data_IF_778695904108
#
_entry.id   IF_778695904108
#
_cell.length_a   1.000
_cell.length_b   1.000
_cell.length_c   1.000
_cell.angle_alpha   90.00
_cell.angle_beta   90.00
_cell.angle_gamma   90.00
#
_symmetry.space_group_name_H-M   'P 1'
#
loop_
_entity.id
_entity.type
_entity.pdbx_description
1 polymer ?
#
# COMPACT_ATOMS: atom_id res chain seq x y z
N UNK A 1 -16.44 16.54 -20.80
CA UNK A 1 -16.47 15.46 -20.65
C UNK A 1 -17.13 15.79 -19.05
N UNK A 2 -17.89 14.85 -19.58
CA UNK A 2 -18.40 13.97 -17.82
C UNK A 2 -17.66 13.39 -17.17
N UNK A 3 -17.55 13.48 -15.88
CA UNK A 3 -16.21 13.17 -14.97
C UNK A 3 -16.42 11.33 -14.76
N UNK A 4 -17.70 10.95 -15.22
CA UNK A 4 -17.79 9.56 -15.12
C UNK A 4 -17.64 9.31 -16.32
N UNK A 5 -17.42 9.69 -17.84
CA UNK A 5 -16.25 9.20 -18.63
C UNK A 5 -14.68 9.33 -18.19
N UNK A 6 -14.28 10.34 -17.33
CA UNK A 6 -13.07 10.13 -17.27
C UNK A 6 -12.25 9.32 -16.27
N UNK A 7 -13.51 8.73 -15.22
CA UNK A 7 -12.99 7.59 -14.34
C UNK A 7 -12.68 7.04 -14.69
N UNK A 8 -13.60 5.99 -16.26
CA UNK A 8 -14.03 4.77 -16.72
C UNK A 8 -12.54 5.08 -17.47
N UNK A 9 -12.02 6.02 -18.24
CA UNK A 9 -11.12 6.20 -19.24
C UNK A 9 -9.98 6.10 -18.57
N UNK A 10 -9.55 6.44 -17.11
CA UNK A 10 -8.83 6.72 -16.11
C UNK A 10 -8.86 5.09 -15.96
N UNK A 11 -10.01 4.58 -15.23
CA UNK A 11 -9.59 3.02 -15.02
C UNK A 11 -8.99 1.93 -15.67
N UNK A 12 -9.73 2.38 -17.37
CA UNK A 12 -9.08 1.49 -18.52
C UNK A 12 -7.57 1.61 -18.74
N UNK A 13 -6.86 2.64 -18.71
CA UNK A 13 -5.83 2.72 -18.29
C UNK A 13 -4.85 2.22 -17.46
N UNK A 14 -5.36 2.63 -16.19
CA UNK A 14 -4.80 1.99 -15.29
C UNK A 14 -5.11 0.48 -15.47
N UNK A 15 -5.93 -0.25 -15.61
CA UNK A 15 -5.61 -1.87 -16.10
C UNK A 15 -5.52 -2.17 -16.88
N UNK A 16 -4.68 -1.34 -18.48
CA UNK A 16 -3.77 -1.96 -19.20
C UNK A 16 -2.29 -1.60 -18.73
N UNK A 17 -2.34 -0.81 -17.76
CA UNK A 17 -0.69 -0.87 -17.43
C UNK A 17 -0.02 -1.37 -16.44
N UNK A 18 -1.16 -1.48 -15.28
CA UNK A 18 -0.92 -2.45 -14.64
C UNK A 18 -0.93 -3.93 -14.74
N UNK A 19 -1.15 -4.75 -15.77
CA UNK A 19 -1.52 -5.76 -16.81
C UNK A 19 0.27 -6.06 -16.89
N UNK A 20 1.06 -5.15 -16.95
CA UNK A 20 2.45 -5.18 -16.91
C UNK A 20 3.60 -5.63 -15.32
N UNK A 21 2.25 -5.42 -13.83
CA UNK A 21 3.15 -5.28 -13.01
C UNK A 21 2.94 -7.18 -12.51
N UNK A 22 3.54 -7.08 -10.94
CA UNK A 22 3.79 -7.94 -10.51
C UNK A 22 2.47 -8.87 -9.85
N UNK A 23 2.13 -9.84 -9.38
CA UNK A 23 0.81 -10.42 -8.51
C UNK A 23 0.79 -9.80 -7.36
N UNK A 24 1.66 -8.90 -6.85
CA UNK A 24 1.25 -8.18 -5.49
C UNK A 24 0.87 -6.40 -5.99
N UNK A 25 0.92 -6.04 -6.81
CA UNK A 25 0.53 -4.57 -7.30
C UNK A 25 -0.37 -4.86 -8.80
N UNK A 26 -1.62 -6.01 -8.54
CA UNK A 26 -2.27 -6.13 -9.55
C UNK A 26 -3.65 -4.81 -9.68
N UNK A 27 -4.69 -5.16 -11.05
CA UNK A 27 -5.75 -3.91 -10.60
C UNK A 27 -6.44 -4.40 -9.74
N UNK A 28 -6.31 -5.51 -9.08
CA UNK A 28 -7.24 -5.63 -8.10
C UNK A 28 -7.23 -4.96 -6.53
N UNK A 29 -5.76 -4.52 -6.40
CA UNK A 29 -5.15 -4.07 -5.71
C UNK A 29 -5.84 -2.48 -5.82
N UNK A 30 -6.07 -1.89 -6.80
CA UNK A 30 -6.36 -0.55 -7.30
C UNK A 30 -7.74 -0.74 -6.96
N UNK A 31 -9.00 -1.77 -7.26
CA UNK A 31 -10.36 -1.63 -7.25
C UNK A 31 -10.66 -1.99 -5.45
N UNK A 32 -9.51 -2.66 -4.22
CA UNK A 32 -9.98 -2.74 -3.27
C UNK A 32 -9.75 -1.43 -2.85
N UNK A 33 -8.58 -0.44 -3.14
CA UNK A 33 -8.00 0.65 -2.43
C UNK A 33 -9.14 1.81 -2.85
N UNK A 34 -10.10 2.06 -4.74
CA UNK A 34 -11.43 2.57 -4.68
C UNK A 34 -12.27 1.88 -3.37
N UNK A 35 -12.67 1.37 -3.38
CA UNK A 35 -13.69 0.38 -2.84
C UNK A 35 -13.57 0.89 -1.06
N UNK A 36 -12.75 0.61 -0.90
CA UNK A 36 -12.48 1.24 0.56
C UNK A 36 -12.07 3.04 0.69
N UNK A 37 -11.70 3.13 -0.11
CA UNK A 37 -11.96 5.00 -0.03
C UNK A 37 -13.30 5.52 -0.31
N UNK A 38 -14.03 4.66 -1.25
CA UNK A 38 -15.53 5.08 -1.00
C UNK A 38 -16.38 4.76 0.47
N UNK A 39 -16.00 3.80 0.81
CA UNK A 39 -16.51 3.75 2.05
C UNK A 39 -15.98 4.47 3.08
N UNK A 40 -14.93 5.11 3.37
CA UNK A 40 -14.18 5.98 4.09
C UNK A 40 -15.27 7.28 3.94
N UNK A 41 -15.16 7.85 2.47
CA UNK A 41 -16.22 8.79 2.12
C UNK A 41 -17.49 8.97 2.78
N UNK A 42 -18.00 7.74 2.53
CA UNK A 42 -19.55 7.39 2.76
C UNK A 42 -19.71 7.76 4.23
N UNK A 43 -18.79 7.01 4.93
CA UNK A 43 -18.99 7.15 6.18
C UNK A 43 -18.56 8.49 7.21
N UNK A 44 -17.62 9.29 6.23
CA UNK A 44 -17.48 10.53 7.06
C UNK A 44 -18.69 11.55 6.66
N UNK A 45 -19.12 11.22 5.42
CA UNK A 45 -20.35 11.96 5.08
C UNK A 45 -21.78 11.53 6.39
N UNK A 46 -22.19 10.58 6.44
CA UNK A 46 -22.83 10.01 7.44
C UNK A 46 -22.95 10.63 8.64
N UNK A 47 -21.61 10.33 9.58
CA UNK A 47 -21.16 10.74 11.04
C UNK A 47 -20.79 11.49 11.23
N UNK A 48 -20.16 12.72 10.35
CA UNK A 48 -19.73 13.82 10.27
C UNK A 48 -19.95 14.99 9.99
N UNK A 49 -21.20 15.73 10.05
CA UNK A 49 -22.07 16.43 9.17
C UNK A 49 -21.14 18.16 9.45
N UNK A 50 -20.50 18.44 10.23
CA UNK A 50 -19.34 19.75 10.30
C UNK A 50 -17.91 19.00 9.00
N UNK A 51 -17.72 18.47 8.90
CA UNK A 51 -16.71 17.94 8.06
C UNK A 51 -16.46 18.95 6.87
N UNK A 52 -15.78 19.36 6.51
CA UNK A 52 -15.65 19.77 5.27
C UNK A 52 -15.85 18.53 3.87
N UNK A 53 -16.87 19.20 2.93
CA UNK A 53 -17.63 18.44 1.90
C UNK A 53 -16.18 18.34 1.45
N UNK A 54 -15.96 16.32 1.18
CA UNK A 54 -15.45 15.88 0.30
C UNK A 54 -15.62 15.21 -1.19
N UNK A 55 -14.45 15.79 -2.13
CA UNK A 55 -14.63 15.07 -3.37
C UNK A 55 -14.39 14.32 -3.73
N UNK A 56 -15.62 13.03 -4.24
CA UNK A 56 -15.57 11.76 -4.52
C UNK A 56 -14.90 11.72 -5.60
N UNK A 57 -14.63 12.42 -6.59
CA UNK A 57 -14.56 12.28 -7.70
C UNK A 57 -13.24 12.38 -7.73
N UNK A 58 -12.57 13.58 -7.38
CA UNK A 58 -11.21 13.81 -6.78
C UNK A 58 -10.39 12.68 -5.95
N UNK A 59 -11.33 11.97 -5.17
CA UNK A 59 -10.84 10.66 -4.26
C UNK A 59 -11.08 9.58 -5.43
N UNK A 60 -11.63 9.30 -6.32
CA UNK A 60 -11.83 8.40 -7.18
C UNK A 60 -10.35 7.70 -8.23
N UNK A 61 -10.33 9.13 -8.73
CA UNK A 61 -9.26 9.25 -9.53
C UNK A 61 -7.87 9.10 -8.86
N UNK A 62 -7.76 10.11 -7.55
CA UNK A 62 -6.42 9.98 -6.91
C UNK A 62 -6.13 8.20 -6.53
N UNK A 63 -6.98 7.73 -6.37
CA UNK A 63 -7.32 6.29 -5.57
C UNK A 63 -6.78 5.36 -6.41
N UNK A 64 -7.76 5.63 -8.10
CA UNK A 64 -7.31 4.70 -9.41
C UNK A 64 -5.25 5.31 -9.87
N UNK A 65 -4.98 6.33 -9.19
CA UNK A 65 -3.79 6.91 -10.25
C UNK A 65 -2.72 6.88 -8.81
N UNK A 66 -2.89 6.64 -7.51
CA UNK A 66 -1.78 6.37 -6.76
C UNK A 66 -0.42 6.04 -7.02
N UNK A 67 -0.66 4.78 -7.22
CA UNK A 67 0.66 3.60 -7.73
C UNK A 67 1.24 4.04 -9.70
N UNK A 68 0.39 4.67 -9.98
CA UNK A 68 0.72 5.33 -11.30
C UNK A 68 2.20 6.05 -11.32
N UNK A 69 3.63 5.72 -11.54
CA UNK A 69 4.91 6.70 -11.28
C UNK A 69 5.11 5.99 -10.31
N UNK A 70 4.80 4.95 -9.93
CA UNK A 70 5.21 4.28 -8.36
C UNK A 70 6.87 3.93 -9.45
N UNK A 71 8.29 4.67 -8.55
CA UNK A 71 9.36 4.53 -8.63
C UNK A 71 9.95 3.41 -9.24
N UNK A 72 9.01 1.92 -8.84
CA UNK A 72 9.26 0.52 -9.06
C UNK A 72 9.22 0.57 -10.21
N UNK A 73 8.11 1.25 -10.92
CA UNK A 73 7.51 0.64 -12.31
C UNK A 73 8.13 1.94 -13.22
N UNK A 74 8.08 2.67 -13.32
CA UNK A 74 8.70 3.91 -14.02
C UNK A 74 9.82 3.32 -15.03
N UNK A 75 9.68 3.61 -16.03
CA UNK A 75 10.68 3.78 -17.29
C UNK A 75 12.16 4.41 -17.31
N UNK A 76 12.93 4.02 -17.95
CA UNK A 76 13.65 5.25 -17.72
C UNK A 76 13.62 6.18 -18.50
N UNK A 77 13.93 7.66 -18.25
CA UNK A 77 13.44 8.70 -18.58
C UNK A 77 12.05 9.32 -18.32
N UNK A 78 11.18 9.13 -17.61
CA UNK A 78 9.73 9.21 -17.42
C UNK A 78 10.17 9.69 -15.68
N UNK A 79 9.02 11.11 -15.44
CA UNK A 79 9.04 11.55 -14.19
C UNK A 79 7.70 11.02 -13.55
N UNK A 80 7.62 10.29 -12.35
CA UNK A 80 6.87 10.05 -11.77
C UNK A 80 5.97 11.20 -11.27
N UNK A 81 6.73 11.87 -10.78
CA UNK A 81 5.96 13.19 -10.32
C UNK A 81 4.71 13.85 -10.63
N UNK A 82 5.18 13.86 -12.48
CA UNK A 82 4.11 14.48 -13.04
C UNK A 82 3.45 13.78 -14.19
N UNK A 83 3.52 12.10 -13.87
CA UNK A 83 2.85 11.11 -14.82
C UNK A 83 0.93 11.12 -14.55
N UNK A 84 0.56 11.38 -13.62
CA UNK A 84 -1.28 11.74 -13.49
C UNK A 84 -1.46 12.51 -13.81
N UNK A 85 -0.94 13.60 -13.51
CA UNK A 85 -1.09 15.31 -14.34
C UNK A 85 -1.47 15.33 -15.96
N UNK A 86 0.02 14.40 -16.39
CA UNK A 86 -0.09 14.39 -17.98
C UNK A 86 -1.37 13.67 -18.16
N UNK A 87 -1.40 12.11 -17.83
CA UNK A 87 -2.44 11.72 -18.38
C UNK A 87 -3.50 11.92 -18.22
N UNK A 88 -4.09 12.63 -17.17
CA UNK A 88 -5.24 13.45 -17.33
C UNK A 88 -5.23 14.25 -18.08
N UNK A 89 -4.58 15.26 -18.40
CA UNK A 89 -4.39 16.19 -19.61
C UNK A 89 -4.96 15.76 -20.52
N UNK A 90 -4.31 14.33 -21.14
CA UNK A 90 -4.34 13.73 -22.29
C UNK A 90 -5.64 13.33 -22.41
N UNK A 91 -6.19 12.66 -21.39
CA UNK A 91 -7.94 12.36 -21.77
C UNK A 91 -8.53 13.62 -21.47
N UNK A 92 -8.49 14.72 -21.74
CA UNK A 92 -9.31 15.96 -21.71
C UNK A 92 -9.73 16.64 -20.26
N UNK A 93 -9.16 15.88 -19.49
CA UNK A 93 -9.32 16.66 -18.01
C UNK A 93 -8.88 18.27 -17.63
N UNK A 94 -9.50 18.61 -17.06
CA UNK A 94 -9.46 20.57 -16.34
C UNK A 94 -8.26 20.32 -15.42
N UNK A 95 -6.76 21.29 -16.20
CA UNK A 95 -5.39 21.63 -16.02
C UNK A 95 -5.56 21.41 -13.72
N UNK A 96 -6.95 22.22 -13.28
CA UNK A 96 -6.82 22.89 -12.56
C UNK A 96 -6.95 20.68 -11.28
N UNK A 97 -8.17 20.27 -12.07
CA UNK A 97 -8.38 18.59 -11.69
C UNK A 97 -7.33 18.10 -11.55
N UNK A 98 -6.05 18.03 -12.59
CA UNK A 98 -5.20 17.07 -13.23
C UNK A 98 -3.81 17.71 -11.98
N UNK A 99 -3.93 18.94 -11.58
CA UNK A 99 -2.84 19.09 -10.77
C UNK A 99 -3.35 18.94 -9.03
N UNK A 100 -4.67 18.99 -8.39
CA UNK A 100 -4.69 18.61 -7.48
C UNK A 100 -4.99 16.75 -7.54
N UNK A 101 -5.22 16.24 -8.38
CA UNK A 101 -4.91 14.70 -8.10
C UNK A 101 -3.61 14.74 -8.44
N UNK A 102 -2.31 14.92 -8.85
CA UNK A 102 -0.99 15.09 -8.85
C UNK A 102 -0.76 14.96 -7.63
N UNK A 103 -1.15 16.22 -6.85
CA UNK A 103 -0.61 16.49 -5.56
C UNK A 103 -0.98 15.62 -4.83
N UNK A 104 -2.51 14.97 -4.55
CA UNK A 104 -2.71 13.47 -3.60
C UNK A 104 -1.76 12.66 -4.19
N UNK A 105 -1.99 12.05 -4.97
CA UNK A 105 -0.78 10.63 -5.78
C UNK A 105 0.57 11.10 -5.12
N UNK A 106 1.12 12.27 -5.45
CA UNK A 106 2.68 12.33 -4.71
C UNK A 106 2.83 12.58 -3.18
N UNK A 107 1.68 12.76 -2.29
CA UNK A 107 1.13 12.31 -1.22
C UNK A 107 0.69 11.43 -0.66
N UNK A 108 0.56 10.18 -1.17
CA UNK A 108 0.13 8.71 -0.76
C UNK A 108 0.85 8.16 -0.52
N UNK A 109 2.40 7.96 -0.51
CA UNK A 109 3.11 7.12 -0.22
C UNK A 109 3.16 7.51 1.63
N UNK A 110 3.71 6.01 1.84
CA UNK A 110 3.91 6.31 3.48
C UNK A 110 5.44 6.73 3.48
N UNK A 111 6.33 6.07 2.28
CA UNK A 111 7.79 6.44 2.40
C UNK A 111 8.13 7.82 2.69
N UNK A 112 7.12 8.56 1.55
CA UNK A 112 7.28 10.05 1.42
C UNK A 112 6.91 10.47 3.09
N UNK A 113 5.80 10.24 3.44
CA UNK A 113 5.43 10.54 4.43
C UNK A 113 6.38 10.72 5.75
N UNK A 114 6.72 9.32 6.19
CA UNK A 114 7.77 9.44 7.23
C UNK A 114 8.94 10.47 6.61
N UNK A 115 9.27 10.55 5.58
CA UNK A 115 10.71 11.46 5.33
C UNK A 115 10.12 12.91 5.29
N UNK A 116 8.99 13.48 5.40
CA UNK A 116 8.30 14.79 5.79
C UNK A 116 7.16 14.65 6.11
N UNK A 117 6.92 14.09 7.48
CA UNK A 117 5.93 14.14 7.60
C UNK A 117 4.78 15.84 8.16
N UNK A 118 5.49 16.62 8.10
CA UNK A 118 4.84 17.79 8.03
C UNK A 118 4.39 18.38 6.80
N UNK A 119 4.89 18.31 6.05
CA UNK A 119 4.88 18.88 4.74
C UNK A 119 3.48 17.98 4.08
N UNK A 120 3.79 16.67 4.97
CA UNK A 120 1.94 15.71 4.34
C UNK A 120 1.18 16.02 5.55
N UNK A 121 1.18 16.65 6.38
CA UNK A 121 0.07 16.55 7.90
C UNK A 121 -0.62 18.01 6.99
N UNK A 122 0.45 19.11 6.28
CA UNK A 122 0.07 20.74 5.76
C UNK A 122 -1.01 20.61 4.62
N UNK A 123 -0.24 19.11 3.80
CA UNK A 123 -1.33 18.71 2.65
C UNK A 123 -2.57 17.82 2.91
N UNK A 124 -2.72 17.20 4.03
CA UNK A 124 -3.76 16.63 4.29
C UNK A 124 -4.77 17.85 5.07
N UNK A 125 -4.41 19.28 5.42
CA UNK A 125 -4.93 19.60 6.11
C UNK A 125 -5.75 20.85 5.09
N UNK A 126 -4.97 20.99 4.09
CA UNK A 126 -5.12 21.83 2.59
C UNK A 126 -6.21 21.05 1.61
N UNK A 127 -5.90 19.34 1.29
CA UNK A 127 -6.71 18.92 0.67
C UNK A 127 -7.19 17.26 1.15
N UNK A 128 -8.34 17.99 1.85
CA UNK A 128 -8.50 15.87 2.90
C UNK A 128 -8.73 15.16 2.29
N UNK A 129 -9.25 15.14 0.93
CA UNK A 129 -9.33 13.73 0.17
C UNK A 129 -7.62 12.82 0.42
N UNK A 130 -6.75 13.64 0.54
CA UNK A 130 -5.79 12.80 0.67
C UNK A 130 -5.64 11.72 1.57
N UNK A 131 -6.49 12.43 2.86
CA UNK A 131 -6.27 11.19 4.13
C UNK A 131 -7.24 10.39 4.07
N UNK A 132 -8.27 10.39 2.92
CA UNK A 132 -9.06 9.10 2.53
C UNK A 132 -7.95 8.32 1.85
N UNK A 133 -7.63 8.45 1.03
CA UNK A 133 -6.85 7.85 -0.14
C UNK A 133 -5.83 7.18 0.36
N UNK A 134 -4.87 7.98 1.40
CA UNK A 134 -3.85 7.39 1.82
C UNK A 134 -4.23 6.28 3.03
N UNK A 135 -5.72 6.86 3.65
CA UNK A 135 -5.99 5.30 4.87
C UNK A 135 -6.96 4.31 3.66
N UNK A 136 -6.92 4.34 3.01
CA UNK A 136 -7.22 3.26 1.82
C UNK A 136 -6.15 2.39 1.07
N UNK A 137 -5.36 2.79 1.06
CA UNK A 137 -3.99 2.01 0.18
C UNK A 137 -3.61 1.56 1.65
N UNK A 138 -3.58 2.12 2.68
CA UNK A 138 -2.86 1.30 3.81
C UNK A 138 -3.57 -0.02 3.86
N UNK A 139 -5.10 0.44 4.30
CA UNK A 139 -5.76 -0.74 5.11
C UNK A 139 -5.65 -1.70 4.23
N UNK A 140 -5.18 -1.65 2.32
CA UNK A 140 -4.78 -2.69 1.79
C UNK A 140 -3.47 -3.53 2.55
N UNK A 141 -2.66 -2.79 2.99
CA UNK A 141 -1.50 -3.57 3.44
C UNK A 141 -1.43 -4.23 5.08
N UNK A 142 -3.10 -4.04 5.26
CA UNK A 142 -2.90 -4.91 6.93
C UNK A 142 -4.44 -5.96 6.63
N UNK A 143 -4.87 -6.94 7.63
CA UNK A 143 -5.96 -7.27 7.70
C UNK A 143 -5.25 -8.65 6.87
N UNK A 144 -6.38 -9.69 6.49
CA UNK A 144 -6.18 -10.50 6.07
C UNK A 144 -5.68 -10.74 4.68
N UNK A 145 -6.09 -9.67 4.10
CA UNK A 145 -5.59 -9.30 2.04
C UNK A 145 -3.89 -8.55 2.55
N UNK A 146 -3.69 -8.15 3.45
CA UNK A 146 -2.52 -7.72 3.73
C UNK A 146 -1.17 -8.88 4.11
N UNK A 147 -1.94 -9.72 4.87
CA UNK A 147 -0.83 -11.49 5.12
C UNK A 147 -0.89 -11.76 3.80
N UNK A 148 -1.90 -12.07 2.64
CA UNK A 148 -1.56 -12.39 1.40
C UNK A 148 -0.31 -11.58 0.69
N UNK A 149 -0.94 -9.86 0.61
CA UNK A 149 0.41 -9.54 -0.14
C UNK A 149 1.75 -9.38 0.29
N UNK A 150 1.60 -9.92 1.66
CA UNK A 150 3.58 -9.55 2.75
C UNK A 150 4.12 -11.19 1.79
N UNK A 151 3.25 -12.15 1.84
CA UNK A 151 3.84 -13.32 1.34
C UNK A 151 4.12 -13.49 -0.19
N UNK A 152 3.40 -12.41 -0.92
CA UNK A 152 3.25 -12.53 -2.38
C UNK A 152 4.34 -11.80 -3.03
N UNK A 153 4.40 -10.70 -2.30
CA UNK A 153 5.80 -9.77 -2.55
C UNK A 153 6.92 -10.13 -2.14
N UNK A 154 7.00 -10.87 -0.80
CA UNK A 154 8.03 -11.54 -0.48
C UNK A 154 8.75 -12.97 -1.08
N UNK A 155 8.12 -13.30 -1.59
CA UNK A 155 8.34 -14.35 -2.63
C UNK A 155 8.69 -14.18 -3.92
N UNK A 156 7.82 -13.27 -4.64
CA UNK A 156 7.94 -12.22 -5.66
C UNK A 156 9.40 -11.73 -6.32
N UNK A 157 9.48 -10.80 -5.14
CA UNK A 157 10.81 -9.71 -5.48
C UNK A 157 11.63 -9.26 -4.55
N UNK A 158 11.73 -10.62 -4.00
CA UNK A 158 13.00 -10.23 -2.47
C UNK A 158 13.62 -11.41 -2.37
N UNK A 159 13.54 -12.39 -2.94
CA UNK A 159 13.68 -14.08 -2.64
C UNK A 159 13.71 -14.09 -0.33
N UNK A 160 12.39 -13.76 -0.33
CA UNK A 160 12.15 -13.56 1.55
C UNK A 160 11.66 -14.94 1.37
N UNK A 161 12.38 -15.89 2.75
CA UNK A 161 11.80 -17.18 3.02
C UNK A 161 10.50 -16.36 3.84
N UNK A 162 9.55 -16.90 4.33
CA UNK A 162 8.25 -17.16 4.95
C UNK A 162 8.53 -16.29 6.29
N UNK A 163 9.54 -16.29 7.12
CA UNK A 163 10.12 -15.86 8.25
C UNK A 163 10.33 -14.87 8.22
N UNK A 164 11.47 -14.21 7.09
CA UNK A 164 11.84 -13.13 6.78
C UNK A 164 10.14 -12.23 6.37
N UNK A 165 9.21 -12.53 6.13
CA UNK A 165 8.16 -12.02 5.50
C UNK A 165 7.68 -11.60 7.41
N UNK A 166 7.37 -12.87 7.98
CA UNK A 166 6.49 -12.34 9.13
C UNK A 166 7.12 -11.40 9.92
N UNK A 167 8.64 -11.46 9.87
CA UNK A 167 9.51 -10.07 10.60
C UNK A 167 8.79 -8.84 10.38
N UNK A 168 8.55 -8.56 8.98
CA UNK A 168 7.59 -7.03 8.89
C UNK A 168 6.43 -7.12 8.84
N UNK A 169 5.54 -8.04 10.54
CA UNK A 169 4.05 -7.47 10.65
C UNK A 169 4.81 -6.45 12.04
N UNK A 170 5.55 -6.55 12.88
CA UNK A 170 5.75 -5.89 14.37
C UNK A 170 6.35 -4.81 14.06
N UNK A 171 7.54 -5.00 12.82
CA UNK A 171 8.09 -3.71 12.42
C UNK A 171 7.63 -2.66 11.48
N UNK A 172 6.56 -3.36 10.95
CA UNK A 172 6.05 -2.30 9.66
C UNK A 172 4.53 -2.27 9.98
N UNK A 173 4.09 -3.37 9.64
CA UNK A 173 2.45 -3.44 9.47
C UNK A 173 1.20 -3.38 10.79
N UNK A 174 1.87 -3.19 12.19
CA UNK A 174 1.53 -2.74 13.05
C UNK A 174 1.14 -1.91 13.42
N UNK A 175 2.44 -0.77 12.75
CA UNK A 175 2.35 0.36 12.97
C UNK A 175 1.40 1.29 11.91
N UNK A 176 0.50 0.73 11.32
CA UNK A 176 -0.27 1.57 10.31
C UNK A 176 -1.45 1.78 11.26
N UNK A 177 -2.04 1.06 12.13
CA UNK A 177 -3.26 1.96 12.70
C UNK A 177 -3.25 3.05 13.07
N UNK A 178 -1.72 3.33 13.87
CA UNK A 178 -1.46 4.85 14.30
C UNK A 178 -0.99 5.73 13.22
N UNK A 179 -0.91 5.15 12.05
CA UNK A 179 -1.14 6.43 10.48
C UNK A 179 -1.76 7.12 9.97
N UNK A 180 -3.34 6.51 10.96
CA UNK A 180 -4.17 6.72 9.87
C UNK A 180 -4.79 7.96 10.63
N UNK A 181 -5.24 8.69 9.33
CA UNK A 181 -5.62 10.40 9.45
C UNK A 181 -7.17 10.26 9.49
N UNK A 182 -8.24 9.35 8.98
CA UNK A 182 -9.46 9.41 9.25
C UNK A 182 -9.97 8.80 10.39
N UNK A 183 -11.32 9.26 10.92
CA UNK A 183 -11.88 8.30 11.95
C UNK A 183 -12.12 7.52 11.64
N UNK A 184 -12.91 6.90 10.43
CA UNK A 184 -13.25 5.59 9.37
C UNK A 184 -12.19 4.92 8.96
N UNK A 185 -10.98 5.29 8.85
CA UNK A 185 -9.86 4.57 8.55
C UNK A 185 -9.27 3.85 9.90
N UNK A 186 -9.39 4.64 11.03
CA UNK A 186 -8.75 4.30 12.06
C UNK A 186 -9.07 3.28 12.71
N UNK A 187 -10.74 2.96 12.69
CA UNK A 187 -11.60 1.88 13.52
C UNK A 187 -11.09 1.02 12.66
N UNK A 188 -11.15 0.94 10.99
CA UNK A 188 -11.08 -0.45 10.07
C UNK A 188 -10.25 -1.02 10.34
N UNK A 189 -9.15 -0.06 10.51
CA UNK A 189 -7.27 -0.29 10.75
C UNK A 189 -7.31 -1.01 12.10
N UNK A 190 -8.23 -0.61 13.24
CA UNK A 190 -7.53 -1.58 14.74
C UNK A 190 -8.07 -2.63 14.01
N UNK A 191 -9.25 -3.30 13.32
CA UNK A 191 -10.18 -4.59 13.01
C UNK A 191 -9.39 -5.08 12.63
N UNK A 192 -8.49 -4.96 11.44
CA UNK A 192 -7.33 -5.65 10.58
C UNK A 192 -6.08 -5.54 11.38
N UNK A 193 -5.99 -4.78 12.07
CA UNK A 193 -4.48 -4.93 13.26
C UNK A 193 -4.66 -6.43 13.91
N UNK A 194 -5.84 -6.36 14.55
CA UNK A 194 -6.22 -7.75 15.31
C UNK A 194 -6.10 -8.61 14.59
N UNK A 195 -6.23 -8.71 13.68
CA UNK A 195 -6.45 -10.26 12.53
C UNK A 195 -4.91 -10.63 12.51
N UNK A 196 -4.26 -9.63 12.10
CA UNK A 196 -2.33 -9.80 11.46
C UNK A 196 -1.97 -10.42 13.27
N UNK A 197 -2.31 -9.55 14.70
CA UNK A 197 -1.63 -10.27 15.88
C UNK A 197 -1.94 -11.86 16.11
N UNK A 198 -3.54 -12.15 15.53
CA UNK A 198 -3.98 -13.46 15.75
C UNK A 198 -3.08 -14.09 14.70
N UNK A 199 -2.75 -14.13 13.43
CA UNK A 199 -2.35 -14.70 12.63
C UNK A 199 -0.64 -14.84 12.76
N UNK A 200 -0.31 -14.21 13.96
CA UNK A 200 1.16 -13.72 14.32
C UNK A 200 1.03 -15.06 15.45
N UNK A 201 -0.12 -14.93 16.23
CA UNK A 201 0.03 -15.73 17.45
C UNK A 201 0.16 -17.48 16.93
N UNK A 202 -0.59 -17.56 15.65
CA UNK A 202 -0.99 -18.90 14.98
C UNK A 202 0.48 -19.49 14.12
N UNK A 203 1.07 -18.41 13.41
CA UNK A 203 2.42 -18.78 12.78
C UNK A 203 3.64 -19.21 13.88
N UNK A 204 3.42 -18.63 15.07
CA UNK A 204 4.26 -18.87 16.21
C UNK A 204 4.17 -19.87 16.94
N UNK A 205 2.75 -20.22 16.99
CA UNK A 205 2.67 -21.46 17.13
C UNK A 205 3.29 -22.59 16.05
N UNK A 206 2.80 -22.68 15.06
CA UNK A 206 2.88 -24.26 13.81
C UNK A 206 4.59 -23.86 14.31
N UNK A 207 5.26 -22.80 13.69
CA UNK A 207 6.67 -22.81 13.53
C UNK A 207 7.29 -23.54 15.11
N UNK A 208 6.57 -23.95 16.31
CA UNK A 208 7.02 -24.09 17.30
C UNK A 208 7.43 -26.06 16.87
N UNK A 209 6.63 -26.78 16.11
CA UNK A 209 6.26 -27.96 15.69
C UNK A 209 7.82 -28.34 14.88
N UNK A 210 8.27 -27.44 13.94
CA UNK A 210 9.94 -27.54 13.67
C UNK A 210 11.08 -27.77 14.45
N UNK A 211 10.86 -26.90 15.63
CA UNK A 211 11.50 -27.29 16.56
C UNK A 211 12.00 -28.70 17.36
N UNK A 212 10.91 -29.60 17.39
CA UNK A 212 10.66 -30.77 17.64
C UNK A 212 11.43 -31.69 17.04
N UNK A 213 11.92 -31.57 15.60
CA UNK A 213 12.25 -32.59 14.79
C UNK A 213 13.90 -32.32 14.61
N UNK A 214 14.70 -33.02 15.34
CA UNK A 214 16.19 -33.55 15.47
C UNK A 214 16.69 -34.18 14.56
N UNK A 215 17.12 -34.17 13.04
CA UNK A 215 17.85 -34.95 12.66
C UNK A 215 18.31 -36.42 13.10
N UNK A 216 17.86 -37.72 13.34
CA UNK A 216 18.17 -38.58 13.80
C UNK A 216 19.84 -38.61 13.53
N UNK A 217 20.66 -39.36 14.39
CA UNK A 217 21.34 -39.45 14.29
C UNK A 217 21.88 -41.22 13.74
N UNK A 218 22.52 -40.76 12.76
CA UNK A 218 23.03 -41.90 11.84
C UNK A 218 22.60 -41.69 9.83
N UNK A 219 22.22 -40.45 9.59
CA UNK A 219 22.00 -40.22 8.66
C UNK A 219 22.69 -39.16 7.65
N UNK A 220 23.75 -38.17 8.34
CA UNK A 220 24.77 -37.37 8.01
C UNK A 220 26.12 -37.94 7.19
N UNK A 221 25.98 -38.40 6.01
CA UNK A 221 27.29 -38.08 5.29
C UNK A 221 27.57 -37.18 5.37
N UNK A 222 29.00 -36.96 5.80
CA UNK A 222 30.16 -36.16 5.26
C UNK A 222 29.90 -34.55 5.76
N UNK A 223 29.94 -34.09 6.42
CA UNK A 223 30.34 -32.82 7.07
C UNK A 223 31.19 -31.57 5.78
N UNK A 224 30.35 -30.47 5.46
CA UNK A 224 31.51 -29.26 4.95
C UNK A 224 30.73 -28.55 6.00
N UNK A 225 32.29 -27.73 6.87
CA UNK A 225 32.62 -26.60 7.32
C UNK A 225 32.31 -25.34 6.17
N UNK A 226 31.30 -24.56 6.59
CA UNK A 226 31.66 -22.95 6.14
C UNK A 226 31.39 -22.07 6.86
N UNK A 227 32.47 -21.76 7.82
CA UNK A 227 32.31 -20.48 8.56
C UNK A 227 31.95 -19.62 7.72
N UNK A 228 30.85 -18.50 7.55
CA UNK A 228 30.74 -16.77 6.96
C UNK A 228 29.91 -16.31 8.13
N UNK A 229 31.01 -15.64 9.04
CA UNK A 229 29.84 -13.93 9.56
C UNK A 229 29.91 -13.00 8.60
N UNK A 230 28.83 -12.98 7.95
CA UNK A 230 28.58 -11.47 7.34
C UNK A 230 27.67 -10.98 8.31
N UNK A 231 28.16 -10.16 8.59
CA UNK A 231 27.07 -9.08 9.04
C UNK A 231 26.97 -7.57 7.67
N UNK A 232 26.07 -8.16 7.52
CA UNK A 232 25.22 -6.87 6.50
C UNK A 232 23.78 -6.66 6.46
N UNK A 233 24.21 -5.81 7.55
CA UNK A 233 23.18 -4.72 7.64
C UNK A 233 22.66 -3.86 6.23
N UNK A 234 22.40 -4.09 5.13
CA UNK A 234 21.95 -3.95 3.74
C UNK A 234 20.95 -2.93 4.47
N UNK A 235 21.30 -1.93 4.10
CA UNK A 235 19.84 -0.67 3.70
C UNK A 235 18.79 -1.22 2.77
N UNK A 236 17.44 -1.70 3.25
CA UNK A 236 16.16 -2.22 2.36
C UNK A 236 15.60 -0.78 2.27
N UNK A 237 16.15 0.19 1.28
CA UNK A 237 15.42 1.40 0.52
C UNK A 237 14.16 0.69 -0.18
N UNK A 238 13.48 1.72 0.39
CA UNK A 238 11.68 1.06 -0.22
C UNK A 238 11.15 1.77 -1.48
#
# INVERSE_FOLDING_TARGET
MATSDLIAKVAGYVEGEMSNYDASHDFEHIKRVVGCAHMIHSEIVATQPNHPELDLDLITLSALLHDIGDRKYIKNGQDGTIMAYNLLLSLSAPAELAAKVQRIVNGVSYTNEIRNPSAVASLVAEIPELGVVQDADRLDAIGAVGIGRLFTYGGAKTERYMQSSMALIPLKLLKVEGAMKTQPGRRMAKARTEQLKVFQDWWNEDMKMGFRWEVPEGLGGSSRSSSDSDSSMEKVYL
#
